data_IF_474198923071
#
_entry.id   IF_474198923071
#
_cell.length_a   1.000
_cell.length_b   1.000
_cell.length_c   1.000
_cell.angle_alpha   90.00
_cell.angle_beta   90.00
_cell.angle_gamma   90.00
#
_symmetry.space_group_name_H-M   'P 1'
#
loop_
_entity.id
_entity.type
_entity.pdbx_description
1 polymer ?
#
# COMPACT_ATOMS: atom_id res chain seq x y z
N UNK A 1 -21.38 -64.61 -63.69
CA UNK A 1 -20.15 -65.12 -63.27
C UNK A 1 -19.18 -64.28 -64.02
N UNK A 2 -18.15 -63.72 -63.29
CA UNK A 2 -18.22 -62.60 -62.10
C UNK A 2 -17.59 -61.31 -63.27
N UNK A 3 -17.15 -60.22 -62.32
CA UNK A 3 -16.85 -59.98 -60.91
C UNK A 3 -16.86 -58.79 -60.82
N UNK A 4 -16.97 -58.46 -59.47
CA UNK A 4 -17.35 -56.59 -58.74
C UNK A 4 -16.08 -56.29 -58.95
N UNK A 5 -15.45 -54.89 -58.93
CA UNK A 5 -15.36 -54.16 -57.28
C UNK A 5 -15.48 -52.38 -57.64
N UNK A 6 -16.33 -51.59 -56.90
CA UNK A 6 -16.12 -50.93 -56.62
C UNK A 6 -14.85 -50.14 -55.65
N UNK A 7 -14.66 -48.95 -56.29
CA UNK A 7 -13.60 -48.07 -54.99
C UNK A 7 -13.54 -47.07 -55.28
N UNK A 8 -14.46 -45.72 -55.08
CA UNK A 8 -14.39 -44.06 -54.79
C UNK A 8 -12.89 -44.65 -53.99
N UNK A 9 -12.30 -43.26 -54.35
CA UNK A 9 -11.27 -42.79 -53.76
C UNK A 9 -11.14 -40.88 -53.76
N UNK A 10 -12.07 -40.48 -52.89
CA UNK A 10 -11.72 -39.23 -52.99
C UNK A 10 -10.58 -39.37 -52.13
N UNK A 11 -9.36 -38.52 -52.83
CA UNK A 11 -8.22 -37.50 -52.26
C UNK A 11 -7.95 -35.98 -52.00
N UNK A 12 -8.64 -35.52 -50.63
CA UNK A 12 -8.46 -34.51 -50.00
C UNK A 12 -7.64 -33.42 -50.81
N UNK A 13 -8.27 -32.36 -50.80
CA UNK A 13 -7.42 -30.89 -50.51
C UNK A 13 -6.64 -30.62 -49.24
N UNK A 14 -4.90 -30.44 -49.40
CA UNK A 14 -4.48 -30.21 -48.07
C UNK A 14 -5.00 -28.86 -47.95
N UNK A 15 -5.44 -29.16 -46.47
CA UNK A 15 -5.82 -27.58 -45.55
C UNK A 15 -4.79 -27.47 -45.14
N UNK A 16 -4.67 -25.88 -45.83
CA UNK A 16 -3.67 -24.90 -45.23
C UNK A 16 -3.85 -24.87 -43.74
N UNK A 17 -3.03 -25.53 -42.70
CA UNK A 17 -3.23 -25.23 -41.85
C UNK A 17 -2.87 -23.77 -41.55
N UNK A 18 -3.71 -23.07 -40.91
CA UNK A 18 -4.37 -21.55 -41.08
C UNK A 18 -2.38 -21.49 -39.89
N UNK A 19 -1.25 -20.76 -40.63
CA UNK A 19 0.12 -20.03 -39.69
C UNK A 19 -0.78 -18.82 -39.43
N UNK A 20 -1.84 -18.06 -39.17
CA UNK A 20 -2.21 -17.17 -38.34
C UNK A 20 -2.38 -17.32 -36.92
N UNK A 21 -2.85 -18.50 -36.44
CA UNK A 21 -2.77 -19.17 -35.25
C UNK A 21 -1.82 -18.82 -34.73
N UNK A 22 -0.52 -18.96 -35.12
CA UNK A 22 0.65 -19.41 -34.39
C UNK A 22 1.22 -17.66 -33.81
N UNK A 23 0.46 -16.58 -35.05
CA UNK A 23 1.48 -15.56 -34.97
C UNK A 23 0.82 -14.70 -33.36
N UNK A 24 -0.60 -15.16 -32.74
CA UNK A 24 -0.79 -14.32 -31.70
C UNK A 24 0.08 -14.54 -30.29
N UNK A 25 0.16 -15.72 -30.16
CA UNK A 25 1.40 -15.86 -29.36
C UNK A 25 2.46 -15.56 -29.46
N UNK A 26 2.85 -15.62 -30.47
CA UNK A 26 4.40 -15.17 -31.12
C UNK A 26 3.90 -13.51 -30.38
N UNK A 27 2.85 -12.67 -31.18
CA UNK A 27 3.01 -11.90 -30.41
C UNK A 27 2.74 -11.00 -28.89
N UNK A 28 2.07 -12.13 -28.53
CA UNK A 28 1.74 -12.02 -27.19
C UNK A 28 2.96 -12.13 -26.41
N UNK A 29 3.56 -12.93 -26.77
CA UNK A 29 5.18 -13.02 -26.36
C UNK A 29 5.57 -12.33 -26.24
N UNK A 30 5.73 -11.15 -27.60
CA UNK A 30 6.75 -10.09 -27.97
C UNK A 30 5.94 -9.08 -27.20
N UNK A 31 4.80 -9.14 -26.69
CA UNK A 31 4.37 -8.04 -25.80
C UNK A 31 4.91 -8.55 -24.68
N UNK A 32 4.97 -9.28 -24.21
CA UNK A 32 5.01 -9.51 -22.71
C UNK A 32 7.06 -9.10 -22.62
N UNK A 33 7.56 -9.72 -23.74
CA UNK A 33 9.09 -9.21 -23.65
C UNK A 33 9.06 -7.88 -23.59
N UNK A 34 8.04 -7.21 -24.34
CA UNK A 34 8.47 -5.14 -24.45
C UNK A 34 7.82 -5.04 -22.95
N UNK A 35 6.86 -5.54 -22.34
CA UNK A 35 6.43 -4.87 -21.10
C UNK A 35 7.54 -5.62 -19.92
N UNK A 36 8.05 -6.50 -20.07
CA UNK A 36 9.18 -7.39 -19.17
C UNK A 36 10.47 -6.26 -19.47
N UNK A 37 11.22 -6.00 -20.48
CA UNK A 37 12.20 -4.78 -20.49
C UNK A 37 12.39 -4.06 -19.97
N UNK A 38 11.01 -3.09 -19.23
CA UNK A 38 11.36 -2.32 -18.25
C UNK A 38 11.62 -2.46 -17.03
N UNK A 39 10.46 -3.61 -16.17
CA UNK A 39 11.00 -4.20 -14.64
C UNK A 39 12.57 -4.45 -14.91
N UNK A 40 12.99 -5.27 -15.97
CA UNK A 40 13.84 -6.13 -15.99
C UNK A 40 15.01 -4.96 -16.23
N UNK A 41 14.84 -3.87 -17.08
CA UNK A 41 15.95 -2.72 -17.17
C UNK A 41 16.35 -1.80 -15.84
N UNK A 42 14.80 -1.71 -14.70
CA UNK A 42 15.04 -1.47 -13.14
C UNK A 42 15.26 -2.57 -12.81
N UNK A 43 15.85 -3.94 -12.52
CA UNK A 43 16.53 -4.94 -12.01
C UNK A 43 17.86 -4.52 -12.12
N UNK A 44 18.64 -4.40 -13.71
CA UNK A 44 19.25 -4.06 -13.98
C UNK A 44 20.06 -3.26 -13.64
N UNK A 45 19.75 -2.16 -13.24
CA UNK A 45 20.07 -0.64 -13.09
C UNK A 45 20.74 -0.48 -11.36
N UNK A 46 20.56 -1.65 -10.84
CA UNK A 46 20.80 -1.84 -9.73
C UNK A 46 20.11 -0.85 -8.79
N UNK A 47 19.46 0.08 -8.97
CA UNK A 47 18.43 1.44 -8.15
C UNK A 47 17.84 0.46 -7.23
N UNK A 48 17.30 -0.36 -7.11
CA UNK A 48 16.34 -1.30 -5.91
C UNK A 48 17.39 -2.52 -5.19
N UNK A 49 17.44 -1.63 -4.12
CA UNK A 49 18.31 -2.52 -3.19
C UNK A 49 17.84 -3.65 -2.44
N UNK A 50 17.81 -4.69 -3.24
CA UNK A 50 17.61 -6.01 -2.20
C UNK A 50 18.40 -6.85 -2.06
N UNK A 51 19.33 -6.24 -1.00
CA UNK A 51 20.81 -7.14 -1.11
C UNK A 51 20.62 -6.36 0.92
N UNK A 52 20.46 -4.93 1.41
CA UNK A 52 20.63 -4.70 2.29
C UNK A 52 19.69 -5.63 3.36
N UNK A 53 20.29 -6.08 4.51
CA UNK A 53 19.78 -6.91 5.93
C UNK A 53 19.17 -6.01 6.40
N UNK A 54 17.89 -5.85 5.89
CA UNK A 54 17.12 -5.09 6.95
C UNK A 54 17.16 -4.57 8.66
N UNK A 55 17.44 -5.74 8.85
CA UNK A 55 17.55 -6.33 10.62
C UNK A 55 18.77 -5.30 11.18
N UNK A 56 19.60 -4.79 10.20
CA UNK A 56 20.69 -3.95 10.14
C UNK A 56 20.90 -2.51 10.15
N UNK A 57 19.65 -2.20 9.70
CA UNK A 57 19.43 -0.66 8.57
C UNK A 57 19.20 0.17 10.17
N UNK A 58 20.58 1.37 10.24
CA UNK A 58 19.57 2.19 11.42
C UNK A 58 18.28 3.06 11.29
N UNK A 59 17.34 2.83 12.17
CA UNK A 59 16.21 3.59 12.05
C UNK A 59 16.77 5.35 13.27
N UNK A 60 17.24 5.76 12.48
CA UNK A 60 17.84 7.37 12.85
C UNK A 60 16.38 7.92 12.53
N UNK A 61 15.95 8.95 13.44
CA UNK A 61 15.45 9.91 13.11
C UNK A 61 15.28 10.89 12.16
N UNK A 62 15.05 11.60 11.37
CA UNK A 62 14.91 12.29 10.34
C UNK A 62 14.92 13.81 10.29
N UNK A 63 14.68 14.35 11.59
CA UNK A 63 14.40 16.06 12.45
C UNK A 63 13.09 16.39 11.45
N UNK A 64 12.73 15.43 11.40
CA UNK A 64 11.33 16.29 10.60
C UNK A 64 10.27 16.19 11.61
N UNK A 65 10.32 16.01 12.51
CA UNK A 65 9.51 15.97 14.08
C UNK A 65 9.80 16.88 14.77
N UNK A 66 9.04 17.85 15.49
CA UNK A 66 9.82 18.98 16.41
C UNK A 66 9.93 17.75 17.84
N UNK A 67 10.96 18.65 18.38
CA UNK A 67 11.41 18.12 19.94
C UNK A 67 9.92 18.02 20.70
N UNK A 68 9.40 17.03 21.56
CA UNK A 68 8.52 17.39 21.76
C UNK A 68 8.99 18.22 23.51
N UNK A 69 10.05 18.02 23.70
CA UNK A 69 11.08 19.05 24.94
C UNK A 69 10.72 20.21 24.77
N UNK A 70 10.22 20.96 23.38
CA UNK A 70 10.31 22.21 23.23
C UNK A 70 9.56 22.75 22.60
N UNK A 71 8.15 21.83 21.56
CA UNK A 71 7.48 22.08 20.94
C UNK A 71 5.84 21.54 22.04
N UNK A 72 5.68 22.79 22.86
CA UNK A 72 4.30 22.84 23.66
C UNK A 72 2.82 22.75 23.24
N UNK A 73 2.93 23.15 21.94
CA UNK A 73 1.61 22.70 21.23
C UNK A 73 1.26 21.33 20.89
N UNK A 74 -0.47 21.22 20.30
CA UNK A 74 0.08 19.96 20.17
C UNK A 74 0.03 19.78 18.71
N UNK A 75 0.96 18.37 18.21
CA UNK A 75 1.50 18.13 17.26
C UNK A 75 0.39 16.86 16.52
N UNK A 76 -0.27 16.36 15.26
CA UNK A 76 0.00 15.45 14.61
C UNK A 76 0.58 15.49 13.18
N UNK A 77 1.17 14.47 13.18
CA UNK A 77 1.66 14.24 11.68
C UNK A 77 1.59 12.66 10.83
N UNK A 78 1.68 12.57 9.69
CA UNK A 78 1.79 11.54 9.32
C UNK A 78 2.50 11.14 7.74
N UNK A 79 3.34 9.90 8.51
CA UNK A 79 4.38 9.71 7.54
C UNK A 79 3.69 8.69 6.48
N UNK A 80 4.68 8.78 5.69
CA UNK A 80 5.04 6.67 4.50
C UNK A 80 6.15 6.91 3.89
N UNK A 81 6.90 5.50 4.19
CA UNK A 81 7.99 5.80 3.54
C UNK A 81 7.87 4.36 2.82
N UNK A 82 8.91 4.27 1.94
CA UNK A 82 8.89 3.31 0.94
C UNK A 82 9.06 1.62 2.00
N UNK A 83 8.03 1.00 1.25
CA UNK A 83 8.79 -0.46 1.83
C UNK A 83 10.00 -1.18 1.76
N UNK A 84 10.28 -2.23 2.68
CA UNK A 84 11.45 -3.22 2.15
C UNK A 84 11.12 -3.92 0.97
N UNK A 85 12.69 -3.88 0.04
CA UNK A 85 12.70 -4.93 -0.91
C UNK A 85 12.12 -4.27 -1.54
N UNK A 86 11.17 -6.27 -2.82
CA UNK A 86 10.75 -5.49 -4.06
C UNK A 86 9.37 -4.86 -3.47
N UNK A 87 9.10 -5.27 -2.16
CA UNK A 87 7.53 -4.06 -1.93
C UNK A 87 7.70 -3.16 -2.11
N UNK A 88 8.95 -2.55 -1.53
CA UNK A 88 9.51 -0.85 -2.07
C UNK A 88 8.97 -0.53 -3.02
N UNK A 89 9.18 -1.12 -4.37
CA UNK A 89 8.75 -0.44 -5.44
C UNK A 89 7.63 0.08 -5.83
N UNK A 90 6.89 -1.12 -4.84
CA UNK A 90 5.18 -0.70 -5.64
C UNK A 90 4.58 -0.38 -4.62
N UNK A 91 4.91 0.05 -3.23
CA UNK A 91 4.28 0.12 -1.93
C UNK A 91 4.62 0.83 -1.01
N UNK A 92 4.02 2.32 -0.36
CA UNK A 92 4.61 2.87 0.87
C UNK A 92 4.02 1.83 1.96
N UNK A 93 4.77 2.00 3.39
CA UNK A 93 4.00 1.68 4.97
C UNK A 93 4.26 3.13 5.72
N UNK A 94 2.65 3.67 5.46
CA UNK A 94 2.06 4.66 6.59
C UNK A 94 1.65 4.51 8.09
N UNK A 95 2.14 5.50 8.80
CA UNK A 95 1.96 5.66 10.24
C UNK A 95 1.25 6.91 10.57
N UNK A 96 0.64 6.98 11.62
CA UNK A 96 0.55 8.26 12.35
C UNK A 96 0.86 8.65 13.76
N UNK A 97 1.70 9.98 13.67
CA UNK A 97 2.00 10.26 15.17
C UNK A 97 1.13 11.68 15.48
N UNK A 98 1.06 11.43 17.04
CA UNK A 98 -0.23 12.50 17.59
C UNK A 98 1.00 12.94 18.87
N UNK A 99 0.66 13.88 19.09
CA UNK A 99 1.27 14.52 20.23
C UNK A 99 0.46 15.51 21.08
N UNK A 100 0.11 15.34 22.21
CA UNK A 100 -0.60 15.89 22.59
C UNK A 100 -0.39 17.51 23.63
N UNK A 101 -1.20 18.66 23.74
CA UNK A 101 -0.43 19.88 23.93
C UNK A 101 0.35 19.55 25.25
N UNK A 102 1.68 20.14 26.06
CA UNK A 102 2.17 19.87 26.92
C UNK A 102 2.71 18.77 27.11
N UNK A 103 2.50 17.68 26.31
CA UNK A 103 3.40 16.16 26.36
C UNK A 103 4.64 15.95 25.60
N UNK A 104 5.85 15.27 26.87
CA UNK A 104 6.41 14.76 26.27
C UNK A 104 7.16 14.08 25.35
N UNK A 105 6.35 13.21 24.81
CA UNK A 105 6.66 12.20 24.07
C UNK A 105 5.03 12.41 22.94
N UNK A 106 6.04 11.56 21.70
CA UNK A 106 4.56 10.97 20.67
C UNK A 106 4.09 10.06 20.87
N UNK A 107 3.12 9.56 20.26
CA UNK A 107 1.94 8.12 20.29
C UNK A 107 2.46 8.25 18.60
N UNK A 108 2.91 6.94 18.27
CA UNK A 108 2.78 6.64 17.59
C UNK A 108 1.46 5.36 16.76
N UNK A 109 0.72 5.25 15.77
CA UNK A 109 -0.07 4.13 15.48
C UNK A 109 0.66 3.93 14.22
N UNK A 110 0.31 2.20 13.84
CA UNK A 110 0.57 1.50 12.39
C UNK A 110 0.17 0.51 12.39
N UNK A 111 -0.44 -0.28 11.46
CA UNK A 111 -0.51 -1.91 11.23
C UNK A 111 0.97 -2.75 10.86
N UNK A 112 1.13 -3.50 11.37
CA UNK A 112 2.76 -3.95 11.08
C UNK A 112 1.65 -5.38 10.83
N UNK A 113 1.95 -5.82 9.28
CA UNK A 113 1.37 -7.24 9.18
C UNK A 113 1.68 -8.72 9.67
N UNK A 114 3.26 -8.64 9.59
CA UNK A 114 4.21 -9.84 10.61
C UNK A 114 3.83 -10.32 11.31
N UNK A 115 2.74 -8.92 12.27
CA UNK A 115 2.24 -9.47 13.59
C UNK A 115 0.95 -10.45 13.68
N UNK A 116 0.56 -10.31 12.10
CA UNK A 116 -1.31 -11.02 12.42
C UNK A 116 -0.43 -13.17 11.88
N UNK A 117 0.49 -13.06 11.79
CA UNK A 117 1.06 -14.51 11.92
C UNK A 117 1.33 -15.22 12.90
N UNK A 118 1.46 -14.05 14.00
CA UNK A 118 1.99 -14.53 15.28
C UNK A 118 0.42 -14.68 16.40
N UNK A 119 -0.37 -14.20 15.39
CA UNK A 119 -1.97 -14.39 16.50
C UNK A 119 -1.61 -12.97 16.96
N UNK A 120 -1.06 -11.77 17.30
CA UNK A 120 -0.93 -10.59 17.53
C UNK A 120 -1.64 -9.64 16.90
N UNK A 121 -2.20 -8.65 18.05
CA UNK A 121 -2.93 -7.88 17.51
C UNK A 121 -2.21 -6.82 16.24
N UNK A 122 -2.55 -6.54 14.67
CA UNK A 122 -1.99 -6.12 13.78
C UNK A 122 -1.64 -4.72 14.35
N UNK A 123 -2.14 -3.69 15.01
CA UNK A 123 -2.49 -2.07 15.29
C UNK A 123 -0.80 -2.28 16.47
N UNK A 124 -0.15 -1.54 16.08
CA UNK A 124 1.17 -1.33 17.18
C UNK A 124 0.94 0.14 17.42
N UNK A 125 0.93 0.36 18.50
CA UNK A 125 0.84 1.59 19.45
C UNK A 125 1.94 1.91 20.04
N UNK A 126 3.07 2.76 19.66
CA UNK A 126 4.13 2.72 20.40
C UNK A 126 4.54 4.58 21.03
N UNK A 127 4.89 4.93 22.53
CA UNK A 127 5.25 6.06 23.34
C UNK A 127 6.97 6.08 22.30
N UNK A 128 6.74 7.14 21.89
CA UNK A 128 8.73 7.58 20.88
C UNK A 128 8.65 8.87 21.10
N UNK A 129 10.02 9.61 21.04
CA UNK A 129 10.28 10.48 21.11
C UNK A 129 10.55 11.13 19.85
N UNK A 130 10.89 10.47 18.92
CA UNK A 130 10.97 10.66 17.53
C UNK A 130 10.41 9.81 16.80
N UNK A 131 9.01 10.66 16.20
CA UNK A 131 8.13 9.46 15.29
C UNK A 131 8.66 9.38 13.94
N UNK A 132 9.40 10.11 13.47
CA UNK A 132 9.93 10.55 12.16
C UNK A 132 11.44 9.35 12.09
N UNK A 133 11.42 8.48 12.65
CA UNK A 133 12.36 6.93 12.61
C UNK A 133 12.36 6.99 10.89
N UNK A 134 13.58 6.53 10.22
CA UNK A 134 13.53 5.77 8.89
C UNK A 134 13.19 4.39 9.36
N UNK A 135 11.84 4.02 8.12
CA UNK A 135 11.62 2.85 8.14
C UNK A 135 12.11 1.71 7.45
N UNK A 136 13.08 1.33 7.94
CA UNK A 136 14.27 0.23 7.54
C UNK A 136 15.06 0.74 6.41
N UNK A 137 15.48 1.77 6.60
CA UNK A 137 16.42 2.90 5.65
C UNK A 137 15.83 3.81 4.97
N UNK A 138 14.49 3.46 5.02
CA UNK A 138 13.46 4.73 3.91
C UNK A 138 13.05 6.13 4.17
N UNK A 139 14.06 6.73 4.01
CA UNK A 139 13.37 8.36 4.38
C UNK A 139 12.08 8.63 4.24
N UNK A 140 11.15 8.80 5.35
CA UNK A 140 9.99 8.81 5.18
C UNK A 140 9.60 10.04 5.22
N UNK A 141 8.57 10.47 3.54
CA UNK A 141 7.85 11.66 3.97
C UNK A 141 6.65 12.21 4.80
N UNK A 142 6.96 13.27 5.07
CA UNK A 142 5.59 13.80 5.98
C UNK A 142 4.48 14.17 4.71
N UNK A 143 3.30 13.49 4.98
CA UNK A 143 2.17 13.50 3.99
C UNK A 143 1.18 14.78 4.93
N UNK A 144 1.20 14.75 5.68
CA UNK A 144 0.48 15.74 6.72
C UNK A 144 0.95 16.13 7.83
N UNK A 145 1.04 17.08 8.14
CA UNK A 145 1.05 18.27 9.88
C UNK A 145 0.01 18.96 10.14
N UNK A 146 -0.73 19.00 11.25
CA UNK A 146 -1.22 20.22 11.81
C UNK A 146 -0.45 20.40 13.45
N UNK A 147 -0.53 21.31 13.42
CA UNK A 147 0.19 22.28 15.16
C UNK A 147 -0.89 23.10 15.45
N UNK A 148 -0.49 23.50 16.90
CA UNK A 148 -1.30 24.08 17.38
C UNK A 148 -2.80 24.20 17.64
N UNK A 149 -3.63 25.28 18.01
CA UNK A 149 -4.81 25.12 18.78
C UNK A 149 -6.06 24.12 17.80
N UNK A 150 -6.54 23.26 18.36
CA UNK A 150 -7.63 22.50 17.59
C UNK A 150 -7.01 21.20 17.53
N UNK A 151 -5.62 21.10 17.53
CA UNK A 151 -5.12 19.87 17.02
C UNK A 151 -5.44 18.76 17.86
N UNK A 152 -5.16 18.84 19.48
CA UNK A 152 -5.74 18.37 21.02
C UNK A 152 -7.36 17.62 20.39
N UNK A 153 -8.04 18.29 19.78
CA UNK A 153 -9.36 17.61 19.33
C UNK A 153 -9.27 16.84 18.12
N UNK A 154 -8.42 17.41 17.37
CA UNK A 154 -7.95 15.86 16.09
C UNK A 154 -7.38 14.70 16.61
N UNK A 155 -6.60 14.92 17.62
CA UNK A 155 -6.35 13.93 18.49
C UNK A 155 -7.35 12.96 18.93
N UNK A 156 -8.28 13.15 19.61
CA UNK A 156 -9.53 12.96 20.15
C UNK A 156 -10.59 12.08 19.15
N UNK A 157 -10.47 12.75 18.01
CA UNK A 157 -11.09 12.30 17.01
C UNK A 157 -9.90 11.08 16.37
N UNK A 158 -9.02 11.31 16.28
CA UNK A 158 -8.42 10.09 15.49
C UNK A 158 -7.93 8.88 16.41
N UNK A 159 -8.11 9.37 17.80
CA UNK A 159 -7.67 8.45 18.69
C UNK A 159 -9.19 7.31 18.60
N UNK A 160 -10.46 8.18 18.91
CA UNK A 160 -12.10 7.48 18.62
C UNK A 160 -12.00 6.61 17.04
N UNK A 161 -11.32 7.21 16.12
CA UNK A 161 -11.31 6.64 15.04
C UNK A 161 -10.04 5.28 15.45
N UNK A 162 -9.39 5.61 15.67
CA UNK A 162 -8.84 4.19 15.76
C UNK A 162 -8.90 2.85 16.43
N UNK A 163 -9.66 3.27 17.63
CA UNK A 163 -10.51 2.56 18.55
C UNK A 163 -11.61 2.01 17.66
N UNK A 164 -12.05 2.55 17.08
CA UNK A 164 -13.66 1.90 16.43
C UNK A 164 -13.02 1.03 14.59
N UNK A 165 -11.58 0.94 14.32
CA UNK A 165 -11.05 0.75 13.53
C UNK A 165 -11.27 -1.24 13.11
N UNK A 166 -12.52 -1.74 12.07
CA UNK A 166 -12.76 -2.88 11.84
C UNK A 166 -12.49 -3.79 11.63
N UNK A 167 -10.69 -3.90 11.34
CA UNK A 167 -9.44 -5.06 11.05
C UNK A 167 -8.81 -4.97 11.59
N UNK A 168 -8.43 -4.22 13.14
CA UNK A 168 -7.24 -4.84 13.90
C UNK A 168 -6.90 -6.24 14.09
N UNK A 169 -7.56 -7.20 13.90
CA UNK A 169 -6.82 -8.74 13.93
C UNK A 169 -6.66 -8.95 11.97
N UNK A 170 -6.79 -8.76 11.77
CA UNK A 170 -6.91 -8.92 9.97
C UNK A 170 -5.99 -7.80 9.14
N UNK A 171 -4.93 -8.76 8.16
CA UNK A 171 -4.03 -7.80 7.71
C UNK A 171 -4.60 -8.84 6.15
N UNK A 172 -4.10 -8.02 5.24
CA UNK A 172 -4.30 -8.69 3.55
C UNK A 172 -3.22 -7.69 2.88
N UNK A 173 -2.07 -7.86 2.21
CA UNK A 173 -1.24 -7.68 1.45
C UNK A 173 -1.98 -6.38 0.48
N UNK A 174 -2.84 -7.23 -0.92
CA UNK A 174 -3.70 -6.53 -1.27
C UNK A 174 -5.09 -7.67 -1.88
N UNK A 175 -6.32 -7.19 -1.50
CA UNK A 175 -6.86 -5.25 -1.63
C UNK A 175 -6.64 -4.88 -0.77
N UNK A 176 -6.67 -5.66 0.47
CA UNK A 176 -6.75 -4.99 1.87
C UNK A 176 -7.46 -5.42 3.12
N UNK A 177 -7.75 -5.78 4.08
CA UNK A 177 -7.23 -4.87 4.92
C UNK A 177 -5.71 -4.87 5.14
N UNK A 178 -5.04 -3.54 4.86
CA UNK A 178 -3.39 -3.39 4.93
C UNK A 178 -3.03 -2.04 6.32
N UNK A 179 -2.00 -1.99 6.39
CA UNK A 179 -1.37 -0.36 6.60
C UNK A 179 -1.82 1.14 5.80
N UNK A 180 -2.01 0.55 4.71
CA UNK A 180 -2.57 1.82 3.74
C UNK A 180 -4.29 1.86 3.73
N UNK A 181 -4.87 0.72 4.47
CA UNK A 181 -6.26 1.10 4.37
C UNK A 181 -6.46 1.33 5.86
N UNK A 182 -5.58 1.05 6.70
CA UNK A 182 -5.70 1.40 7.96
C UNK A 182 -5.91 3.21 8.36
N UNK A 183 -4.39 4.11 7.62
CA UNK A 183 -4.21 5.03 7.49
C UNK A 183 -5.08 5.52 6.74
N UNK A 184 -6.24 5.12 5.74
CA UNK A 184 -7.39 6.30 4.85
C UNK A 184 -8.36 5.92 5.67
N UNK A 185 -8.65 4.73 6.77
CA UNK A 185 -9.95 4.60 7.41
C UNK A 185 -9.66 5.83 8.29
N UNK A 186 -8.72 6.31 8.76
CA UNK A 186 -8.96 7.00 10.03
C UNK A 186 -9.20 8.24 9.06
N UNK A 187 -8.30 8.63 7.89
CA UNK A 187 -8.47 10.13 7.18
C UNK A 187 -10.28 10.22 6.96
N UNK A 188 -10.69 9.07 6.53
CA UNK A 188 -11.80 9.25 6.59
C UNK A 188 -13.14 9.66 7.37
N UNK A 189 -12.48 8.87 8.55
CA UNK A 189 -13.27 9.71 10.09
C UNK A 189 -13.14 10.67 10.41
N UNK A 190 -11.60 11.31 10.10
CA UNK A 190 -11.07 12.49 10.73
C UNK A 190 -10.70 13.72 9.03
N UNK A 191 -12.37 13.89 8.36
CA UNK A 191 -12.15 15.19 7.49
C UNK A 191 -10.87 16.20 7.35
N UNK A 192 -11.00 16.47 8.79
CA UNK A 192 -10.25 17.98 9.51
C UNK A 192 -8.71 17.39 9.20
N UNK A 193 -8.12 16.28 9.15
CA UNK A 193 -6.82 16.11 8.43
C UNK A 193 -6.50 16.30 7.21
N UNK A 194 -6.85 16.37 6.31
CA UNK A 194 -7.03 16.18 5.42
C UNK A 194 -5.97 15.60 4.51
N UNK A 195 -5.35 14.58 4.76
CA UNK A 195 -4.68 13.71 4.15
C UNK A 195 -4.99 13.07 2.71
N UNK A 196 -4.00 13.60 1.86
CA UNK A 196 -4.14 12.95 0.76
C UNK A 196 -2.97 11.80 0.62
N UNK A 197 -3.36 10.75 0.45
CA UNK A 197 -2.24 9.32 -0.07
C UNK A 197 -1.58 9.32 -0.81
N UNK A 198 -0.74 9.03 -1.49
CA UNK A 198 -0.41 9.05 -2.58
C UNK A 198 -0.85 7.71 -3.16
N UNK A 199 -0.94 7.59 -4.87
CA UNK A 199 -1.09 6.42 -5.46
C UNK A 199 -0.04 4.97 -5.37
N UNK A 200 0.72 5.18 -4.42
CA UNK A 200 1.80 4.30 -4.00
C UNK A 200 0.77 3.83 -2.68
N UNK A 201 0.00 4.07 -2.00
CA UNK A 201 -0.63 3.78 -0.67
C UNK A 201 -1.82 2.33 -1.65
N UNK A 202 -0.95 1.35 -2.15
CA UNK A 202 -1.98 0.57 -2.29
C UNK A 202 -2.58 -0.01 -1.29
N UNK A 203 -3.58 -0.38 -1.57
CA UNK A 203 -5.16 -0.92 -0.75
C UNK A 203 -5.39 0.56 -0.26
N UNK A 204 -5.24 1.25 0.31
CA UNK A 204 -5.96 2.40 0.82
C UNK A 204 -7.51 2.83 0.49
N UNK A 205 -7.77 2.77 -0.84
CA UNK A 205 -9.38 2.26 -1.54
C UNK A 205 -10.40 1.30 -0.96
N UNK A 206 -9.37 0.82 -0.30
CA UNK A 206 -10.24 -0.78 0.04
C UNK A 206 -10.99 0.09 1.42
N UNK A 207 -12.73 -0.68 1.26
CA UNK A 207 -13.80 -0.05 2.34
C UNK A 207 -14.43 -1.39 3.06
N UNK A 208 -13.73 -2.57 2.44
CA UNK A 208 -14.81 -4.04 3.19
C UNK A 208 -15.55 -4.51 1.87
N UNK A 209 -15.50 -6.03 2.61
CA UNK A 209 -16.77 -6.88 1.45
C UNK A 209 -17.52 -6.23 0.69
N UNK A 210 -18.65 -5.40 1.18
CA UNK A 210 -19.55 -5.31 1.15
C UNK A 210 -19.77 -3.87 0.85
N UNK A 211 -18.81 -3.08 1.10
CA UNK A 211 -19.19 -1.69 0.47
C UNK A 211 -18.54 -0.77 -0.45
N UNK A 212 -19.20 -0.49 -1.34
CA UNK A 212 -18.83 -0.05 -2.84
C UNK A 212 -18.84 1.51 -2.78
N UNK A 213 -19.62 2.36 -1.82
CA UNK A 213 -19.33 3.90 -2.02
C UNK A 213 -18.24 4.09 -0.70
N UNK A 214 -17.67 5.16 -0.28
CA UNK A 214 -17.38 5.99 0.52
C UNK A 214 -16.76 7.20 0.29
N UNK A 215 -16.94 8.05 1.50
CA UNK A 215 -15.97 9.40 1.37
C UNK A 215 -14.51 9.39 0.92
N UNK A 216 -14.08 10.03 0.43
CA UNK A 216 -12.66 9.87 -0.20
C UNK A 216 -11.61 10.68 1.09
N UNK A 217 -10.15 10.05 1.41
CA UNK A 217 -9.22 10.12 2.46
C UNK A 217 -8.96 11.36 2.33
N UNK A 218 -8.99 12.47 1.61
CA UNK A 218 -8.88 13.69 1.44
C UNK A 218 -9.80 14.92 2.14
N UNK A 219 -11.11 13.68 2.07
CA UNK A 219 -12.21 14.58 2.74
C UNK A 219 -13.10 15.06 1.80
N UNK A 220 -12.47 15.39 0.99
CA UNK A 220 -12.84 16.52 0.02
C UNK A 220 -14.50 16.09 -1.43
N UNK A 221 -14.13 14.53 -0.79
CA UNK A 221 -15.30 14.12 -2.03
C UNK A 221 -16.06 12.80 -1.46
N UNK A 222 -16.40 11.72 -2.62
CA UNK A 222 -17.00 10.11 -2.75
C UNK A 222 -16.05 9.58 -3.58
N UNK A 223 -15.74 8.46 -3.16
CA UNK A 223 -14.79 7.64 -3.76
C UNK A 223 -15.92 6.29 -4.07
N UNK A 224 -15.78 5.61 -5.47
CA UNK A 224 -16.08 4.38 -5.61
C UNK A 224 -15.17 3.07 -5.12
N UNK A 225 -15.25 1.86 -4.76
CA UNK A 225 -14.31 0.90 -4.36
C UNK A 225 -14.93 -0.58 -4.86
N UNK A 226 -14.39 -1.37 -5.59
CA UNK A 226 -14.65 -2.61 -5.95
C UNK A 226 -13.59 -3.37 -5.77
N UNK A 227 -14.05 -3.80 -4.07
CA UNK A 227 -12.49 -4.69 -3.23
C UNK A 227 -10.81 -3.83 -3.87
N UNK A 228 -10.92 -2.42 -3.36
CA UNK A 228 -9.95 -1.74 -3.43
C UNK A 228 -9.36 -1.31 -4.60
N UNK A 229 -10.06 -1.23 -6.16
CA UNK A 229 -10.51 -0.39 -6.93
C UNK A 229 -10.77 0.66 -7.41
#
# INVERSE_FOLDING_TARGET
MPSDSSSDTSCANPVGTSRRWLRWPLRLLGLLVLLLLGPMGVLASGTLDLNTPWQHTRSASTGQAPDPAVERSAVVQVFGARTVRWRGAFGIHPWIAVKRAGAGHYTTYQIVGWRAQRGSDVLVTSTVTQPDTQWYGAYPQLLVEHRGAGVDAMIDDIEAAIAAYPWGHEYRLWPGPNSNTFVAWVARQVPALHLDLPPTAIGKDYLGASTFVGHAPSGTGWQLSLLGL
#
